data_IF_016066141778
#
_entry.id   IF_016066141778
#
_cell.length_a   1.000
_cell.length_b   1.000
_cell.length_c   1.000
_cell.angle_alpha   90.00
_cell.angle_beta   90.00
_cell.angle_gamma   90.00
#
_symmetry.space_group_name_H-M   'P 1'
#
loop_
_entity.id
_entity.type
_entity.pdbx_description
1 polymer ?
#
# COMPACT_ATOMS: atom_id res chain seq x y z
N UNK A 1 43.77 1.96 19.99
CA UNK A 1 42.44 1.44 20.10
C UNK A 1 41.32 2.39 19.26
N UNK A 2 41.45 3.58 18.63
CA UNK A 2 40.61 3.86 17.68
C UNK A 2 40.58 3.76 16.68
N UNK A 3 41.71 3.51 16.04
CA UNK A 3 42.09 2.64 14.80
C UNK A 3 41.65 1.65 14.15
N UNK A 4 40.88 0.60 15.44
CA UNK A 4 40.67 -0.02 15.02
C UNK A 4 39.54 -0.30 14.45
N UNK A 5 38.34 0.47 14.98
CA UNK A 5 36.85 0.95 15.09
C UNK A 5 36.70 1.76 13.50
N UNK A 6 37.96 2.09 12.71
CA UNK A 6 37.66 2.59 11.55
C UNK A 6 38.21 1.58 10.43
N UNK A 7 38.55 0.70 11.10
CA UNK A 7 38.98 -0.99 9.93
C UNK A 7 37.58 -1.65 10.06
N UNK A 8 37.09 -1.44 11.11
CA UNK A 8 35.85 -2.32 11.01
C UNK A 8 34.63 -1.71 10.01
N UNK A 9 34.39 -0.49 10.55
CA UNK A 9 33.79 0.27 9.17
C UNK A 9 33.98 0.07 7.36
N UNK A 10 35.00 0.09 7.06
CA UNK A 10 35.74 0.05 6.13
C UNK A 10 35.72 -1.40 5.75
N UNK A 11 35.62 -2.05 6.10
CA UNK A 11 35.37 -3.93 6.17
C UNK A 11 34.08 -3.73 5.18
N UNK A 12 33.23 -3.63 6.54
CA UNK A 12 31.28 -3.50 6.38
C UNK A 12 31.09 -2.69 5.42
N UNK A 13 31.55 -1.62 5.24
CA UNK A 13 31.58 -0.82 3.61
C UNK A 13 31.61 -1.93 2.45
N UNK A 14 32.81 -2.76 2.39
CA UNK A 14 33.27 -3.07 1.18
C UNK A 14 32.64 -4.36 1.18
N UNK A 15 31.94 -5.16 2.06
CA UNK A 15 31.87 -6.39 1.75
C UNK A 15 30.69 -5.94 1.02
N UNK A 16 29.63 -4.72 1.77
CA UNK A 16 28.13 -4.68 0.89
C UNK A 16 28.36 -3.92 -0.34
N UNK A 17 29.83 -3.58 -0.50
CA UNK A 17 29.57 -3.33 -2.04
C UNK A 17 30.04 -4.13 -2.73
N UNK A 18 30.41 -5.47 -2.43
CA UNK A 18 30.88 -6.75 -3.41
C UNK A 18 29.55 -7.60 -3.59
N UNK A 19 28.46 -7.93 -2.01
CA UNK A 19 26.96 -8.14 -2.40
C UNK A 19 26.26 -7.43 -3.70
N UNK A 20 26.77 -5.94 -4.21
CA UNK A 20 25.99 -5.30 -5.05
C UNK A 20 26.64 -5.48 -6.05
N UNK A 21 27.72 -5.86 -6.58
CA UNK A 21 28.29 -5.75 -7.75
C UNK A 21 28.42 -6.99 -8.66
N UNK A 22 28.18 -8.39 -7.72
CA UNK A 22 27.79 -9.80 -8.06
C UNK A 22 26.44 -10.03 -8.84
N UNK A 23 26.00 -9.30 -9.11
CA UNK A 23 24.99 -9.76 -10.08
C UNK A 23 24.74 -9.34 -11.89
N UNK A 24 25.80 -8.39 -12.01
CA UNK A 24 25.80 -7.99 -13.15
C UNK A 24 26.73 -8.18 -14.04
N UNK A 25 27.90 -9.29 -13.88
CA UNK A 25 28.59 -9.88 -15.02
C UNK A 25 28.43 -11.46 -15.39
N UNK A 26 27.15 -11.78 -15.52
CA UNK A 26 26.73 -12.63 -15.91
C UNK A 26 26.19 -13.14 -17.70
N UNK A 27 26.74 -11.67 -18.57
CA UNK A 27 26.11 -11.80 -19.51
C UNK A 27 27.18 -10.99 -20.57
N UNK A 28 28.36 -10.88 -20.11
CA UNK A 28 29.20 -10.75 -21.77
C UNK A 28 30.39 -12.36 -21.86
N UNK A 29 30.12 -13.10 -22.16
CA UNK A 29 30.84 -13.70 -22.67
C UNK A 29 30.75 -14.08 -23.80
N UNK A 30 31.86 -13.47 -24.89
CA UNK A 30 32.06 -13.62 -26.40
C UNK A 30 31.94 -15.14 -27.31
N UNK A 31 31.23 -15.94 -28.18
CA UNK A 31 31.43 -16.26 -29.41
C UNK A 31 32.72 -16.99 -29.19
N UNK A 32 32.57 -18.30 -28.67
CA UNK A 32 33.32 -19.25 -29.27
C UNK A 32 31.86 -20.48 -29.18
N UNK A 33 32.17 -20.96 -30.78
CA UNK A 33 31.54 -22.23 -31.24
C UNK A 33 32.13 -23.52 -30.48
N UNK A 34 31.35 -23.86 -28.87
CA UNK A 34 31.57 -25.33 -28.29
C UNK A 34 29.96 -26.07 -29.01
N UNK A 35 30.68 -27.38 -29.35
CA UNK A 35 28.78 -27.72 -29.77
C UNK A 35 28.45 -28.41 -28.76
N UNK A 36 27.29 -28.47 -28.56
CA UNK A 36 25.94 -28.84 -28.04
C UNK A 36 26.26 -30.38 -27.34
N UNK A 37 27.11 -29.80 -25.89
CA UNK A 37 26.89 -31.41 -24.97
C UNK A 37 25.89 -31.18 -23.90
N UNK A 38 24.68 -31.39 -24.55
CA UNK A 38 23.65 -32.24 -23.45
C UNK A 38 23.85 -32.00 -21.79
N UNK A 39 22.88 -30.96 -21.44
CA UNK A 39 22.72 -30.13 -19.78
C UNK A 39 21.17 -31.79 -19.76
N UNK A 40 21.91 -32.44 -19.28
CA UNK A 40 21.32 -33.39 -18.58
C UNK A 40 20.94 -32.39 -17.40
N UNK A 41 19.67 -32.04 -17.32
CA UNK A 41 18.99 -31.90 -16.05
C UNK A 41 18.74 -32.87 -14.89
N UNK A 42 19.90 -33.47 -13.81
CA UNK A 42 19.38 -34.44 -13.54
C UNK A 42 17.76 -33.83 -12.58
N UNK A 43 16.75 -34.49 -13.04
CA UNK A 43 15.82 -34.53 -12.60
C UNK A 43 15.06 -35.45 -11.29
N UNK A 44 16.01 -34.69 -10.44
CA UNK A 44 16.29 -35.09 -8.69
C UNK A 44 14.49 -35.15 -8.83
N UNK A 45 14.24 -36.33 -8.36
CA UNK A 45 12.83 -36.51 -8.57
C UNK A 45 12.54 -35.90 -7.14
N UNK A 46 12.43 -35.35 -7.02
CA UNK A 46 11.51 -34.66 -5.10
C UNK A 46 10.97 -36.03 -4.43
N UNK A 47 11.62 -36.15 -3.27
CA UNK A 47 10.90 -37.32 -2.55
C UNK A 47 9.22 -36.65 -2.64
N UNK A 48 8.21 -37.80 -2.70
CA UNK A 48 7.28 -37.80 -2.16
C UNK A 48 6.55 -37.02 -1.32
N UNK A 49 5.76 -36.11 -1.01
CA UNK A 49 5.24 -35.09 0.17
C UNK A 49 4.81 -36.50 1.31
N UNK A 50 5.45 -35.66 2.79
CA UNK A 50 5.21 -36.35 3.52
C UNK A 50 3.37 -37.03 3.82
N UNK A 51 2.33 -37.82 4.26
CA UNK A 51 1.43 -37.62 4.64
C UNK A 51 1.07 -36.86 5.30
N UNK A 52 -0.54 -36.46 4.63
CA UNK A 52 -0.58 -35.50 5.70
C UNK A 52 -1.10 -35.96 7.02
N UNK A 53 -0.93 -34.82 8.06
CA UNK A 53 -1.08 -35.44 9.65
C UNK A 53 -2.52 -35.24 9.84
N UNK A 54 -2.70 -36.64 10.64
CA UNK A 54 -4.08 -37.35 11.16
C UNK A 54 -4.71 -36.35 11.61
N UNK A 55 -6.08 -36.06 11.25
CA UNK A 55 -6.94 -34.79 11.75
C UNK A 55 -6.72 -34.59 13.07
N UNK A 56 -6.87 -33.83 13.85
CA UNK A 56 -6.83 -33.44 15.22
C UNK A 56 -8.23 -34.36 15.83
N UNK A 57 -8.17 -34.78 17.28
CA UNK A 57 -9.47 -35.32 18.01
C UNK A 57 -10.74 -34.34 18.03
N UNK A 58 -11.94 -34.67 17.84
CA UNK A 58 -13.19 -33.15 18.08
C UNK A 58 -12.83 -33.04 19.24
N UNK A 59 -13.10 -31.48 19.64
CA UNK A 59 -13.10 -30.72 21.00
C UNK A 59 -14.35 -31.41 21.49
N UNK A 60 -13.97 -31.52 22.97
CA UNK A 60 -15.15 -31.89 24.31
C UNK A 60 -16.15 -31.04 24.15
N UNK A 61 -17.60 -31.57 24.51
CA UNK A 61 -18.77 -31.29 24.41
C UNK A 61 -18.51 -29.93 25.16
N UNK A 62 -19.30 -28.75 24.85
CA UNK A 62 -18.72 -27.20 25.96
C UNK A 62 -20.12 -27.59 27.19
N UNK A 63 -19.51 -27.43 28.51
CA UNK A 63 -20.92 -27.45 29.55
C UNK A 63 -21.73 -26.77 28.66
N UNK A 64 -23.01 -27.14 29.14
CA UNK A 64 -24.26 -26.09 28.69
C UNK A 64 -24.53 -25.05 30.05
N UNK A 65 -23.98 -24.06 29.71
CA UNK A 65 -24.54 -22.97 30.50
C UNK A 65 -26.38 -22.56 30.29
N UNK A 66 -26.21 -22.65 31.71
CA UNK A 66 -27.81 -22.75 32.07
C UNK A 66 -28.50 -21.19 32.05
N UNK A 67 -29.77 -21.30 31.61
CA UNK A 67 -30.22 -19.82 30.75
C UNK A 67 -30.46 -18.76 32.13
N UNK A 68 -29.17 -18.04 32.32
CA UNK A 68 -29.57 -16.73 33.18
C UNK A 68 -30.77 -16.04 32.55
N UNK A 69 -31.55 -15.73 33.46
CA UNK A 69 -32.94 -15.31 33.85
C UNK A 69 -32.64 -13.22 33.33
N UNK A 70 -33.68 -12.89 32.75
CA UNK A 70 -33.42 -11.61 31.81
C UNK A 70 -33.39 -10.64 33.17
N UNK A 71 -32.40 -9.66 32.60
CA UNK A 71 -32.28 -8.26 33.63
C UNK A 71 -33.80 -7.74 34.32
N UNK A 72 -33.98 -7.09 34.78
CA UNK A 72 -35.08 -6.03 35.17
C UNK A 72 -34.86 -5.04 34.41
N UNK A 73 -35.97 -4.01 33.77
CA UNK A 73 -36.07 -2.88 32.52
C UNK A 73 -35.52 -1.45 33.79
N UNK A 74 -34.63 -0.78 33.33
CA UNK A 74 -34.74 0.08 34.00
C UNK A 74 -35.70 1.27 34.09
N UNK A 75 -35.79 1.75 35.37
CA UNK A 75 -36.99 2.82 35.59
C UNK A 75 -36.73 4.03 34.81
N UNK A 76 -37.70 4.83 34.10
CA UNK A 76 -37.84 5.94 32.98
C UNK A 76 -37.49 7.54 33.88
N UNK A 77 -36.37 8.07 34.37
CA UNK A 77 -36.72 9.13 34.96
C UNK A 77 -36.68 10.56 34.28
N UNK A 78 -37.72 11.05 33.55
CA UNK A 78 -38.53 12.13 33.31
C UNK A 78 -38.00 13.39 33.87
N UNK A 79 -37.08 14.05 33.63
CA UNK A 79 -36.80 15.52 33.83
C UNK A 79 -36.75 16.48 33.02
N UNK A 80 -37.85 17.44 32.29
CA UNK A 80 -38.61 18.30 31.43
C UNK A 80 -37.42 19.48 31.93
N UNK A 81 -37.38 20.20 30.89
CA UNK A 81 -37.29 21.99 31.10
C UNK A 81 -35.96 22.56 30.85
N UNK A 82 -35.41 23.49 30.03
CA UNK A 82 -35.77 24.84 29.99
C UNK A 82 -35.34 25.55 29.00
N UNK A 83 -35.94 26.29 28.52
CA UNK A 83 -35.71 27.28 27.18
C UNK A 83 -34.90 28.66 27.56
N UNK A 84 -34.24 29.07 26.77
CA UNK A 84 -33.87 30.36 27.14
C UNK A 84 -32.79 30.56 25.36
N UNK A 85 -34.10 31.66 24.96
CA UNK A 85 -32.44 32.89 24.28
C UNK A 85 -32.51 34.14 24.93
N UNK A 86 -31.33 34.84 24.42
CA UNK A 86 -31.18 35.49 23.41
C UNK A 86 -29.69 35.81 23.36
N UNK A 87 -28.85 36.77 21.99
CA UNK A 87 -28.44 37.99 21.74
C UNK A 87 -26.88 37.54 21.25
N UNK A 88 -26.81 37.94 20.31
CA UNK A 88 -25.41 39.00 19.84
C UNK A 88 -24.58 39.14 20.49
N UNK A 89 -23.37 39.21 19.18
CA UNK A 89 -22.03 39.86 19.01
C UNK A 89 -21.41 39.71 18.31
N UNK A 90 -21.44 40.51 17.34
CA UNK A 90 -21.11 40.77 15.57
C UNK A 90 -19.60 41.22 15.73
N UNK A 91 -18.46 40.46 16.04
CA UNK A 91 -17.12 41.34 16.28
C UNK A 91 -16.29 40.88 15.16
N UNK A 92 -16.57 42.15 14.23
CA UNK A 92 -15.68 42.55 12.94
C UNK A 92 -14.22 42.37 13.78
N UNK A 93 -13.55 41.62 13.69
CA UNK A 93 -12.30 41.30 13.77
C UNK A 93 -11.54 41.07 12.58
N UNK A 94 -11.10 42.18 11.95
CA UNK A 94 -9.53 41.58 10.77
C UNK A 94 -8.79 40.79 11.26
N UNK A 95 -8.71 39.74 11.82
CA UNK A 95 -7.27 38.79 11.74
C UNK A 95 -6.97 37.69 10.79
N UNK A 96 -6.27 38.06 10.32
CA UNK A 96 -5.92 36.76 9.03
C UNK A 96 -5.36 35.86 9.81
N UNK A 97 -6.03 35.04 10.76
CA UNK A 97 -5.50 34.20 11.42
C UNK A 97 -5.26 32.93 10.24
N UNK A 98 -4.07 32.01 10.65
CA UNK A 98 -2.94 31.12 9.61
C UNK A 98 -4.23 29.74 9.51
N UNK A 99 -5.55 29.79 9.96
CA UNK A 99 -6.31 28.68 10.26
C UNK A 99 -7.30 28.28 9.18
N UNK A 100 -7.36 29.22 8.11
CA UNK A 100 -8.11 28.90 6.99
C UNK A 100 -7.58 28.34 5.37
N UNK A 101 -6.07 28.09 5.64
CA UNK A 101 -5.08 27.55 4.71
C UNK A 101 -5.29 26.56 4.74
N UNK A 102 -5.42 25.62 5.77
CA UNK A 102 -5.14 24.32 5.53
C UNK A 102 -6.81 23.48 5.20
N UNK A 103 -8.27 24.23 5.53
CA UNK A 103 -9.27 24.00 4.87
C UNK A 103 -9.64 24.42 4.06
N UNK A 104 -9.11 25.75 3.23
CA UNK A 104 -9.07 25.93 1.69
C UNK A 104 -8.15 24.70 0.94
N UNK A 105 -7.22 23.97 1.57
CA UNK A 105 -6.74 22.76 1.15
C UNK A 105 -7.38 21.89 0.95
N UNK A 106 -7.75 21.69 1.99
CA UNK A 106 -8.75 20.32 1.80
C UNK A 106 -9.78 20.13 1.50
N UNK A 107 -10.44 21.41 1.13
CA UNK A 107 -11.75 21.96 0.02
C UNK A 107 -11.65 21.45 -1.10
N UNK A 108 -10.52 21.86 -1.26
CA UNK A 108 -9.92 21.85 -2.90
C UNK A 108 -9.37 20.23 -3.21
N UNK A 109 -8.97 19.87 -1.88
CA UNK A 109 -8.21 18.17 -2.67
C UNK A 109 -9.58 17.72 -3.12
N UNK A 110 -10.67 17.56 -1.90
CA UNK A 110 -11.62 16.65 -1.95
C UNK A 110 -12.54 17.17 -3.34
N UNK A 111 -12.87 18.22 -3.46
CA UNK A 111 -13.44 18.64 -4.77
C UNK A 111 -12.21 17.58 -5.92
N UNK A 112 -11.26 18.11 -5.74
CA UNK A 112 -10.16 17.48 -6.69
C UNK A 112 -10.35 15.42 -7.14
N UNK A 113 -10.21 15.41 -5.63
CA UNK A 113 -10.92 14.00 -5.54
C UNK A 113 -11.74 13.36 -6.01
N UNK A 114 -13.08 14.06 -6.25
CA UNK A 114 -14.26 13.90 -6.35
C UNK A 114 -14.60 14.32 -7.82
N UNK A 115 -13.91 14.83 -8.80
CA UNK A 115 -13.60 14.98 -10.23
C UNK A 115 -13.14 14.35 -10.69
N UNK A 116 -11.81 13.59 -9.99
CA UNK A 116 -11.37 12.52 -10.28
C UNK A 116 -12.01 11.13 -10.44
N UNK A 117 -12.47 10.70 -9.53
CA UNK A 117 -13.43 9.64 -9.48
C UNK A 117 -15.05 9.90 -10.50
N UNK A 118 -15.37 11.09 -10.68
CA UNK A 118 -16.34 11.36 -11.91
C UNK A 118 -15.62 11.16 -13.37
N UNK A 119 -14.33 11.45 -13.42
CA UNK A 119 -13.35 12.11 -14.68
C UNK A 119 -13.13 10.57 -15.11
N UNK A 120 -12.41 9.65 -14.08
CA UNK A 120 -12.44 8.07 -14.52
C UNK A 120 -13.32 7.25 -14.01
N UNK A 121 -14.19 7.22 -15.17
CA UNK A 121 -15.67 6.22 -14.64
C UNK A 121 -14.50 4.74 -14.67
N UNK A 122 -14.09 4.08 -13.79
CA UNK A 122 -13.14 2.77 -14.23
C UNK A 122 -14.20 1.64 -15.13
N UNK A 123 -13.42 1.35 -16.17
CA UNK A 123 -14.31 0.43 -17.16
C UNK A 123 -14.12 -0.83 -16.38
N UNK A 124 -14.71 -1.31 -15.75
CA UNK A 124 -14.07 -3.21 -15.22
C UNK A 124 -15.04 -3.59 -16.70
N UNK A 125 -14.58 -3.81 -17.47
CA UNK A 125 -15.20 -4.97 -18.02
C UNK A 125 -15.08 -6.21 -17.54
N UNK A 126 -16.11 -7.17 -16.89
CA UNK A 126 -16.03 -8.11 -16.46
C UNK A 126 -16.02 -9.21 -17.78
N UNK A 127 -14.26 -9.27 -18.00
CA UNK A 127 -14.26 -10.56 -18.90
C UNK A 127 -14.50 -11.52 -18.92
N UNK A 128 -15.63 -12.48 -19.99
CA UNK A 128 -15.77 -13.75 -19.77
C UNK A 128 -14.60 -14.60 -20.23
N UNK A 129 -15.01 -16.04 -19.31
CA UNK A 129 -13.91 -16.59 -19.39
C UNK A 129 -13.38 -17.31 -21.12
N UNK A 130 -12.02 -16.99 -20.96
CA UNK A 130 -11.90 -16.97 -22.69
C UNK A 130 -10.88 -18.24 -22.91
N UNK A 131 -11.61 -19.63 -23.76
CA UNK A 131 -11.20 -20.66 -24.32
C UNK A 131 -9.68 -20.88 -24.93
N UNK A 132 -9.37 -21.77 -24.43
CA UNK A 132 -8.07 -21.78 -24.68
C UNK A 132 -7.42 -22.34 -26.51
N UNK A 133 -7.03 -21.35 -26.84
CA UNK A 133 -6.12 -22.32 -28.76
C UNK A 133 -5.26 -21.61 -28.55
N UNK A 134 -3.83 -21.39 -28.01
CA UNK A 134 -2.44 -20.93 -27.98
C UNK A 134 -1.75 -21.49 -28.75
N UNK A 135 -1.13 -20.95 -30.20
CA UNK A 135 -0.08 -21.24 -30.86
C UNK A 135 0.77 -19.52 -30.89
N UNK A 136 1.95 -19.69 -30.40
CA UNK A 136 2.79 -18.73 -29.67
C UNK A 136 3.00 -17.84 -30.90
N UNK A 137 3.00 -17.05 -30.67
CA UNK A 137 3.11 -15.46 -31.24
C UNK A 137 4.12 -14.58 -30.37
N UNK A 138 5.15 -14.72 -29.59
CA UNK A 138 5.41 -13.75 -28.70
C UNK A 138 5.66 -12.31 -29.02
N UNK A 139 4.60 -11.55 -29.11
CA UNK A 139 4.56 -10.33 -29.02
C UNK A 139 4.78 -10.25 -28.02
N UNK A 140 5.38 -8.96 -27.49
CA UNK A 140 6.00 -8.36 -26.68
C UNK A 140 4.79 -7.76 -25.96
N UNK A 141 4.26 -8.42 -24.54
CA UNK A 141 3.42 -7.76 -24.09
C UNK A 141 3.72 -6.70 -22.70
N UNK A 142 3.46 -5.98 -23.41
CA UNK A 142 3.66 -4.71 -22.21
C UNK A 142 2.50 -4.97 -21.02
N UNK A 143 2.92 -5.20 -19.95
CA UNK A 143 2.66 -5.73 -18.70
C UNK A 143 0.91 -4.89 -18.54
N UNK A 144 0.03 -5.47 -18.24
CA UNK A 144 -1.35 -4.39 -18.05
C UNK A 144 -1.49 -4.18 -16.87
N UNK A 145 -1.99 -2.77 -17.43
CA UNK A 145 -1.95 -1.61 -16.04
C UNK A 145 -2.76 -1.94 -15.22
N UNK A 146 -1.71 -1.69 -13.58
CA UNK A 146 -2.05 -2.29 -12.23
C UNK A 146 -1.55 -3.58 -11.89
N UNK A 147 -1.15 -4.16 -12.78
CA UNK A 147 -0.20 -5.57 -12.47
C UNK A 147 0.77 -5.45 -11.80
N UNK A 148 1.37 -5.87 -11.46
CA UNK A 148 2.62 -5.96 -10.16
C UNK A 148 4.12 -5.93 -11.26
N UNK A 149 3.87 -6.37 -12.35
CA UNK A 149 4.97 -6.25 -13.37
C UNK A 149 5.02 -4.73 -14.29
N UNK A 150 3.90 -4.06 -14.64
CA UNK A 150 3.67 -2.86 -14.97
C UNK A 150 3.98 -1.68 -13.32
N UNK A 151 3.89 -1.34 -12.27
CA UNK A 151 3.87 -1.00 -11.19
C UNK A 151 5.78 -1.27 -11.43
N UNK A 152 6.11 -2.76 -11.11
CA UNK A 152 8.05 -2.77 -11.19
C UNK A 152 8.50 -2.34 -12.20
N UNK A 153 8.02 -1.71 -13.71
CA UNK A 153 8.33 -0.79 -14.63
C UNK A 153 8.32 0.22 -14.36
N UNK A 154 7.50 0.77 -14.01
CA UNK A 154 7.01 2.59 -13.58
C UNK A 154 8.15 2.40 -12.61
N UNK A 155 8.13 1.86 -11.23
CA UNK A 155 9.64 1.79 -10.71
C UNK A 155 10.73 2.16 -10.99
N UNK A 156 11.00 0.97 -11.56
CA UNK A 156 12.56 1.11 -12.02
C UNK A 156 12.81 1.88 -12.91
N UNK A 157 11.67 2.67 -13.87
CA UNK A 157 12.22 3.58 -14.91
C UNK A 157 11.97 5.35 -14.44
N UNK A 158 11.52 5.32 -12.97
CA UNK A 158 11.67 6.26 -11.89
C UNK A 158 12.34 6.82 -11.54
N UNK A 159 12.99 5.25 -11.16
CA UNK A 159 14.37 5.04 -10.29
C UNK A 159 15.91 4.96 -10.83
N UNK A 160 15.40 5.04 -12.71
CA UNK A 160 17.08 4.65 -13.06
C UNK A 160 17.56 6.10 -12.98
N UNK A 161 16.86 6.97 -13.50
CA UNK A 161 17.81 8.54 -13.16
C UNK A 161 18.78 8.83 -11.91
N UNK A 162 17.81 8.27 -10.91
CA UNK A 162 18.33 8.37 -9.68
C UNK A 162 19.54 8.52 -9.38
N UNK A 163 20.56 8.59 -8.93
CA UNK A 163 21.87 8.38 -7.76
C UNK A 163 21.60 7.58 -6.67
N UNK A 164 22.00 6.68 -6.04
CA UNK A 164 22.08 5.99 -5.01
C UNK A 164 21.62 6.50 -3.79
N UNK A 165 22.34 7.87 -3.60
CA UNK A 165 21.69 8.45 -2.48
C UNK A 165 20.50 9.00 -2.47
N UNK A 166 19.87 9.55 -3.79
CA UNK A 166 18.41 10.02 -3.75
C UNK A 166 17.59 8.87 -3.88
N UNK A 167 18.00 7.78 -4.16
CA UNK A 167 17.35 6.13 -4.36
C UNK A 167 16.64 6.32 -2.82
N UNK A 168 18.04 6.03 -1.89
CA UNK A 168 17.83 5.65 -0.39
C UNK A 168 16.88 6.86 0.11
N UNK A 169 16.92 8.02 -0.29
CA UNK A 169 16.32 9.29 0.66
C UNK A 169 14.73 9.36 0.37
N UNK A 170 14.52 8.66 -1.05
CA UNK A 170 13.48 8.41 -1.20
C UNK A 170 12.59 7.02 -0.33
N UNK A 171 13.70 6.12 -0.50
CA UNK A 171 13.02 5.10 0.21
C UNK A 171 12.48 5.10 1.32
N UNK A 172 13.71 5.71 2.35
CA UNK A 172 13.22 6.27 3.44
C UNK A 172 12.19 7.14 3.36
N UNK A 173 12.00 8.07 3.10
CA UNK A 173 11.19 9.37 3.20
C UNK A 173 9.39 8.46 2.89
N UNK A 174 9.30 7.63 1.60
CA UNK A 174 8.19 6.82 1.57
C UNK A 174 7.94 5.97 2.59
N UNK A 175 8.59 5.40 2.96
CA UNK A 175 8.60 4.52 4.12
C UNK A 175 8.13 5.34 5.64
N UNK A 176 8.81 6.13 6.05
CA UNK A 176 8.53 7.14 7.38
C UNK A 176 7.13 8.08 7.06
N UNK A 177 6.74 8.21 5.50
CA UNK A 177 5.62 8.89 5.22
C UNK A 177 4.57 7.51 6.06
N UNK A 178 4.11 6.46 4.76
CA UNK A 178 3.50 5.37 5.50
C UNK A 178 3.39 4.88 6.67
N UNK A 179 4.35 4.72 7.15
CA UNK A 179 4.39 4.80 9.31
C UNK A 179 3.95 5.50 9.61
N UNK A 180 3.14 7.08 9.36
CA UNK A 180 3.36 8.30 9.76
C UNK A 180 2.06 7.90 9.66
N UNK A 181 1.18 7.75 8.38
CA UNK A 181 0.04 7.58 7.65
C UNK A 181 -0.99 6.41 8.03
N UNK A 182 -0.47 5.39 8.63
CA UNK A 182 -0.93 4.10 8.82
C UNK A 182 -0.83 4.08 10.09
N UNK A 183 -0.01 4.76 10.87
CA UNK A 183 0.43 4.44 12.41
C UNK A 183 1.20 3.27 12.64
N UNK A 184 1.57 2.36 11.66
CA UNK A 184 2.28 1.60 11.13
C UNK A 184 3.68 1.28 11.40
N UNK A 185 4.20 0.61 12.88
CA UNK A 185 5.52 0.55 12.96
C UNK A 185 6.42 -0.10 11.74
N UNK A 186 5.60 -1.24 11.18
CA UNK A 186 6.42 -1.90 10.45
C UNK A 186 5.42 -2.16 8.91
N UNK A 187 6.32 -1.88 7.72
CA UNK A 187 5.44 -2.18 6.81
C UNK A 187 4.51 -3.45 6.45
N UNK A 188 5.40 -4.78 7.15
CA UNK A 188 4.66 -5.90 6.79
C UNK A 188 4.23 -6.14 7.85
N UNK A 189 4.15 -5.30 9.11
CA UNK A 189 3.66 -5.96 10.15
C UNK A 189 1.68 -5.75 9.86
N UNK A 190 1.13 -6.66 9.26
CA UNK A 190 -0.05 -6.95 8.38
C UNK A 190 -1.09 -7.29 9.79
N UNK A 191 -0.30 -7.20 11.17
CA UNK A 191 -1.74 -7.96 12.24
C UNK A 191 -1.88 -6.80 12.70
N UNK A 192 -1.12 -6.14 13.02
CA UNK A 192 -1.58 -4.37 13.46
C UNK A 192 -2.36 -3.56 12.31
N UNK A 193 -2.70 -3.89 11.44
CA UNK A 193 -3.80 -3.22 10.68
C UNK A 193 -5.31 -3.34 11.30
N UNK A 194 -5.40 -1.57 11.32
CA UNK A 194 -6.69 -1.85 11.90
C UNK A 194 -7.73 -1.94 9.74
N UNK A 195 -8.01 -3.07 9.37
CA UNK A 195 -8.79 -3.19 8.35
C UNK A 195 -9.85 -2.55 7.96
N UNK A 196 -10.43 -2.04 7.29
CA UNK A 196 -11.55 -0.99 6.72
C UNK A 196 -12.54 -2.29 6.51
N UNK A 197 -13.90 -1.99 7.17
CA UNK A 197 -15.25 -2.93 6.69
C UNK A 197 -15.20 -3.37 5.35
N UNK A 198 -15.19 -4.33 4.96
CA UNK A 198 -15.91 -5.29 3.49
C UNK A 198 -16.68 -4.45 2.65
N UNK A 199 -17.78 -3.89 3.90
CA UNK A 199 -19.06 -3.73 3.29
C UNK A 199 -18.65 -2.43 3.07
N UNK A 200 -18.67 -1.43 4.01
CA UNK A 200 -17.85 0.24 3.02
C UNK A 200 -16.85 0.18 1.76
N UNK A 201 -15.84 -1.17 1.82
CA UNK A 201 -15.24 -1.09 0.34
C UNK A 201 -16.22 -1.03 -0.79
N UNK A 202 -16.89 -2.25 -0.38
CA UNK A 202 -18.08 -2.69 -1.69
C UNK A 202 -19.07 -1.50 -2.14
N UNK A 203 -19.52 -1.06 -0.95
CA UNK A 203 -20.58 0.45 -1.54
C UNK A 203 -19.71 1.51 -1.58
N UNK A 204 -18.15 1.63 -1.39
CA UNK A 204 -17.31 2.08 -2.38
C UNK A 204 -17.20 2.07 -3.69
N UNK A 205 -17.03 0.83 -3.85
CA UNK A 205 -16.57 0.08 -5.30
C UNK A 205 -17.97 0.64 -6.28
N UNK A 206 -19.12 0.60 -5.92
CA UNK A 206 -20.80 0.31 -6.32
C UNK A 206 -20.80 1.56 -6.55
N UNK A 207 -20.47 2.69 -5.75
CA UNK A 207 -20.71 4.34 -5.83
C UNK A 207 -21.83 4.83 -4.69
N UNK A 208 -22.19 4.13 -3.84
CA UNK A 208 -22.80 4.66 -3.03
C UNK A 208 -22.13 4.63 -1.51
N UNK A 209 -21.03 4.46 -1.37
CA UNK A 209 -20.71 4.53 -0.37
C UNK A 209 -20.02 5.71 -0.20
N UNK A 210 -19.73 6.33 1.19
CA UNK A 210 -18.34 7.29 1.32
C UNK A 210 -16.84 7.30 0.63
N UNK A 211 -16.34 7.68 0.22
CA UNK A 211 -14.89 7.75 -0.28
C UNK A 211 -14.12 7.89 1.09
N UNK A 212 -13.04 7.42 0.96
CA UNK A 212 -11.90 7.71 2.37
C UNK A 212 -11.29 8.83 2.80
N UNK A 213 -11.74 8.97 3.75
CA UNK A 213 -11.73 10.05 4.71
C UNK A 213 -10.57 11.30 4.67
N UNK A 214 -10.09 11.82 4.97
CA UNK A 214 -8.81 12.28 5.12
C UNK A 214 -8.14 11.96 6.91
N UNK A 215 -6.92 11.68 6.56
CA UNK A 215 -6.33 11.14 7.79
C UNK A 215 -6.62 9.55 7.73
N UNK A 216 -7.75 8.99 6.87
CA UNK A 216 -8.03 7.47 7.23
C UNK A 216 -7.35 6.50 6.25
N UNK A 217 -6.29 6.55 6.20
CA UNK A 217 -5.38 5.50 5.50
C UNK A 217 -4.91 4.02 5.66
N UNK A 218 -6.49 3.52 5.76
CA UNK A 218 -6.81 1.93 6.46
C UNK A 218 -6.82 1.27 4.83
N UNK A 219 -6.22 0.18 4.84
CA UNK A 219 -6.28 -0.49 3.68
C UNK A 219 -7.13 -2.22 3.82
N UNK A 220 -7.86 -2.73 2.63
CA UNK A 220 -8.44 -3.58 2.62
C UNK A 220 -7.51 -4.43 2.16
N UNK A 221 -7.11 -5.82 3.05
CA UNK A 221 -6.00 -7.24 2.43
C UNK A 221 -6.78 -7.89 2.01
N UNK A 222 -8.65 -8.02 2.20
CA UNK A 222 -9.04 -9.77 1.63
C UNK A 222 -8.72 -9.92 -0.16
N UNK A 223 -9.80 -10.73 -0.39
CA UNK A 223 -9.27 -11.25 -2.16
C UNK A 223 -9.48 -9.82 -3.33
N UNK A 224 -8.12 -9.94 -3.93
CA UNK A 224 -8.37 -9.08 -5.11
C UNK A 224 -8.11 -7.25 -4.71
N UNK A 225 -7.61 -7.67 -3.09
CA UNK A 225 -6.93 -5.84 -2.73
C UNK A 225 -6.44 -4.90 -3.34
N UNK A 226 -5.64 -5.51 -4.26
CA UNK A 226 -4.76 -4.71 -5.17
C UNK A 226 -5.77 -4.06 -6.48
N UNK A 227 -6.67 -5.23 -6.42
CA UNK A 227 -7.79 -4.36 -7.87
C UNK A 227 -8.94 -3.46 -7.06
N UNK A 228 -9.53 -3.27 -5.66
CA UNK A 228 -10.14 -2.62 -5.20
C UNK A 228 -9.72 -1.06 -5.43
N UNK A 229 -10.88 -0.43 -5.71
CA UNK A 229 -11.32 0.98 -5.73
C UNK A 229 -10.86 1.56 -5.10
N UNK A 230 -11.27 1.23 -3.40
CA UNK A 230 -10.94 1.69 -2.56
C UNK A 230 -8.88 1.65 -2.28
N UNK A 231 -8.38 0.56 -2.26
CA UNK A 231 -7.37 0.83 -2.06
C UNK A 231 -6.53 1.56 -3.15
N UNK A 232 -7.14 1.44 -4.88
CA UNK A 232 -6.44 2.93 -5.39
C UNK A 232 -6.71 3.77 -5.04
N UNK A 233 -7.87 4.57 -3.91
CA UNK A 233 -8.40 5.66 -3.76
C UNK A 233 -7.01 6.11 -2.50
N UNK A 234 -6.96 4.76 -1.57
CA UNK A 234 -6.09 5.35 -0.68
C UNK A 234 -4.63 5.38 -0.97
N UNK A 235 -3.74 4.70 -1.61
CA UNK A 235 -2.63 4.33 -2.26
C UNK A 235 -2.71 6.35 -3.23
N UNK A 236 -3.88 6.62 -4.00
CA UNK A 236 -3.54 7.72 -4.26
C UNK A 236 -3.39 8.95 -3.66
N UNK A 237 -4.13 9.38 -2.66
CA UNK A 237 -4.21 9.96 -1.31
C UNK A 237 -2.69 10.22 -0.82
N UNK A 238 -2.56 8.51 -0.56
CA UNK A 238 -0.99 8.63 0.40
C UNK A 238 0.38 9.03 -0.54
N UNK A 239 -0.13 8.53 -2.04
CA UNK A 239 1.18 9.34 -2.49
C UNK A 239 1.34 10.47 -3.20
N UNK A 240 0.38 11.09 -3.00
CA UNK A 240 0.03 13.24 -3.13
C UNK A 240 0.19 13.50 -1.54
N UNK A 241 0.09 12.85 -0.45
CA UNK A 241 1.17 13.16 0.97
C UNK A 241 1.92 13.11 0.68
N UNK A 242 2.88 12.14 0.57
CA UNK A 242 4.17 11.75 0.03
C UNK A 242 5.02 12.40 -0.74
N UNK A 243 4.03 13.54 -1.75
CA UNK A 243 4.83 13.94 -2.67
C UNK A 243 4.65 15.71 -2.00
N UNK A 244 3.49 16.01 -1.59
CA UNK A 244 3.58 17.46 -0.67
C UNK A 244 4.93 17.24 0.60
N UNK A 245 4.74 16.24 1.06
CA UNK A 245 6.00 16.51 2.48
C UNK A 245 7.71 16.24 1.83
N UNK A 246 7.31 15.50 0.47
CA UNK A 246 9.11 15.64 -0.35
C UNK A 246 9.18 16.80 -0.81
N UNK A 247 7.91 17.50 -1.10
CA UNK A 247 8.35 19.41 -1.47
C UNK A 247 8.80 20.13 -0.27
N UNK A 248 8.38 19.98 0.74
CA UNK A 248 8.67 20.60 2.07
C UNK A 248 10.35 20.71 2.58
N UNK A 249 10.91 18.91 2.36
CA UNK A 249 12.31 18.59 2.78
C UNK A 249 12.91 18.98 1.84
N UNK A 250 12.14 19.44 0.33
CA UNK A 250 13.29 19.65 -0.71
C UNK A 250 14.22 18.13 -0.94
N UNK A 251 13.20 17.46 -1.50
CA UNK A 251 14.06 15.92 -1.58
C UNK A 251 13.83 15.99 -3.77
N UNK A 252 15.03 16.32 -4.04
CA UNK A 252 14.85 16.40 -5.57
C UNK A 252 16.07 15.22 -6.05
N UNK A 253 15.43 14.70 -7.14
CA UNK A 253 14.59 15.10 -8.25
C UNK A 253 12.94 14.74 -7.27
N UNK A 254 12.15 15.49 -7.38
CA UNK A 254 10.74 15.36 -7.10
C UNK A 254 10.26 13.88 -8.18
N UNK A 255 9.70 12.70 -7.34
CA UNK A 255 8.97 12.03 -8.47
C UNK A 255 7.93 12.04 -8.59
N UNK A 256 7.03 11.20 -9.58
CA UNK A 256 6.22 11.49 -10.46
C UNK A 256 4.80 10.74 -9.56
N UNK A 257 3.69 11.22 -9.91
CA UNK A 257 2.81 10.81 -8.60
C UNK A 257 2.30 9.25 -9.01
N UNK A 258 2.70 8.68 -10.33
CA UNK A 258 2.73 6.88 -10.74
C UNK A 258 3.93 6.32 -9.75
N UNK A 259 5.10 7.35 -10.18
CA UNK A 259 6.38 6.65 -9.65
C UNK A 259 6.25 6.57 -7.83
N UNK A 260 5.50 7.31 -7.14
CA UNK A 260 5.49 7.11 -5.91
C UNK A 260 4.02 6.09 -5.35
N UNK A 261 2.50 6.05 -6.27
CA UNK A 261 1.67 5.21 -6.13
C UNK A 261 2.60 3.15 -6.27
N UNK A 262 3.38 3.38 -7.70
CA UNK A 262 4.56 2.24 -7.40
C UNK A 262 5.09 1.84 -6.52
N UNK A 263 6.00 2.66 -5.75
CA UNK A 263 6.74 2.50 -4.15
C UNK A 263 6.05 1.98 -3.32
N UNK A 264 4.56 2.26 -2.81
CA UNK A 264 3.92 1.94 -2.04
C UNK A 264 3.28 0.78 -2.05
#
# INVERSE_FOLDING_TARGET
MRDMAARENEMLMDARRRRNHSSLDANNADDEEEPALSSRRHHSKSPPPPPPPPPPPPPPPMPQSSPLLPPSPPSSSSSSSSSSPPSSSISLSGGTTDTDISALISGAIKEALTQFIASNPFPYPRTPPSTPGHTSNSKRYSPKEGSRAYDSNIKQEALKHLTAVQKNKWMNHARQCYRTLTGQPKINDFAGYSLVDEDTVTAFGDGEGPGPQEGDFRLHLGDGWCQLAWNHAIIAAMAETMLHQAREQSIDPILTSEAVKAMI
#
